data_IF_762215065708
#
_entry.id   IF_762215065708
#
_cell.length_a   1.000
_cell.length_b   1.000
_cell.length_c   1.000
_cell.angle_alpha   90.00
_cell.angle_beta   90.00
_cell.angle_gamma   90.00
#
_symmetry.space_group_name_H-M   'P 1'
#
loop_
_entity.id
_entity.type
_entity.pdbx_description
1 polymer ?
#
# COMPACT_ATOMS: atom_id res chain seq x y z
N UNK A 1 -30.37 -15.73 -23.01
CA UNK A 1 -29.22 -16.42 -23.00
C UNK A 1 -28.60 -15.60 -21.62
N UNK A 2 -27.96 -16.62 -20.87
CA UNK A 2 -27.75 -16.47 -18.99
C UNK A 2 -26.54 -15.97 -19.70
N UNK A 3 -26.62 -14.99 -18.69
CA UNK A 3 -24.95 -14.46 -18.14
C UNK A 3 -24.37 -15.33 -16.83
N UNK A 4 -23.29 -15.54 -17.39
CA UNK A 4 -22.43 -16.45 -16.23
C UNK A 4 -22.04 -15.81 -15.02
N UNK A 5 -22.69 -16.48 -13.88
CA UNK A 5 -22.65 -16.00 -12.51
C UNK A 5 -21.40 -15.93 -12.41
N UNK A 6 -20.82 -14.12 -11.84
CA UNK A 6 -19.52 -13.65 -10.71
C UNK A 6 -19.40 -14.34 -10.09
N UNK A 7 -18.42 -15.29 -9.58
CA UNK A 7 -18.34 -15.98 -8.44
C UNK A 7 -18.59 -15.39 -7.16
N UNK A 8 -19.36 -16.34 -6.25
CA UNK A 8 -19.86 -15.67 -4.41
C UNK A 8 -18.62 -15.43 -4.03
N UNK A 9 -17.57 -15.62 -4.01
CA UNK A 9 -16.52 -15.56 -3.00
C UNK A 9 -15.93 -14.15 -3.45
N UNK A 10 -15.58 -12.87 -4.45
CA UNK A 10 -15.30 -12.04 -4.51
C UNK A 10 -16.45 -11.11 -3.71
N UNK A 11 -17.68 -11.71 -4.22
CA UNK A 11 -18.70 -10.38 -3.26
C UNK A 11 -18.73 -10.96 -1.83
N UNK A 12 -18.28 -12.28 -1.22
CA UNK A 12 -18.16 -11.99 0.24
C UNK A 12 -16.51 -11.07 0.97
N UNK A 13 -15.62 -10.94 0.38
CA UNK A 13 -14.67 -10.49 0.63
C UNK A 13 -14.98 -8.95 0.88
N UNK A 14 -15.79 -8.39 -0.28
CA UNK A 14 -16.06 -7.00 -0.08
C UNK A 14 -17.45 -6.56 0.90
N UNK A 15 -18.08 -7.63 0.96
CA UNK A 15 -19.46 -7.54 2.45
C UNK A 15 -18.88 -7.59 3.08
N UNK A 16 -18.01 -7.77 3.91
CA UNK A 16 -17.44 -8.35 4.97
C UNK A 16 -17.41 -6.46 5.60
N UNK A 17 -17.40 -6.99 7.55
CA UNK A 17 -17.76 -5.74 8.24
C UNK A 17 -15.95 -4.88 7.66
N UNK A 18 -16.52 -4.02 7.62
CA UNK A 18 -15.30 -2.94 7.11
C UNK A 18 -14.07 -2.53 8.46
N UNK A 19 -14.95 -2.37 9.83
CA UNK A 19 -14.53 -2.09 11.36
C UNK A 19 -13.01 -3.28 11.10
N UNK A 20 -13.59 -4.53 11.17
CA UNK A 20 -13.42 -5.48 11.35
C UNK A 20 -11.92 -5.91 10.21
N UNK A 21 -12.37 -5.57 8.82
CA UNK A 21 -11.07 -5.37 7.74
C UNK A 21 -9.88 -4.36 7.84
N UNK A 22 -10.43 -3.15 8.80
CA UNK A 22 -9.30 -2.30 8.67
C UNK A 22 -8.62 -2.74 10.70
N UNK A 23 -9.02 -3.70 11.12
CA UNK A 23 -8.55 -4.06 12.05
C UNK A 23 -7.63 -4.99 11.49
N UNK A 24 -8.13 -5.86 11.17
CA UNK A 24 -7.46 -7.16 10.25
C UNK A 24 -6.38 -6.10 9.55
N UNK A 25 -6.40 -5.71 9.08
CA UNK A 25 -5.41 -4.92 8.05
C UNK A 25 -4.23 -4.52 9.02
N UNK A 26 -4.65 -3.72 9.78
CA UNK A 26 -3.71 -2.79 10.93
C UNK A 26 -2.76 -4.14 11.80
N UNK A 27 -3.41 -5.33 11.95
CA UNK A 27 -2.77 -6.45 12.90
C UNK A 27 -1.75 -6.79 11.96
N UNK A 28 -2.32 -7.23 11.23
CA UNK A 28 -1.73 -7.77 9.86
C UNK A 28 -0.29 -6.90 9.33
N UNK A 29 -0.28 -5.60 9.17
CA UNK A 29 0.52 -5.20 8.99
C UNK A 29 1.22 -4.81 10.30
N UNK A 30 1.13 -4.27 11.36
CA UNK A 30 1.75 -4.80 12.54
C UNK A 30 2.59 -6.07 12.87
N UNK A 31 1.95 -7.16 12.52
CA UNK A 31 2.63 -8.41 12.51
C UNK A 31 3.71 -8.09 11.98
N UNK A 32 4.05 -8.18 10.60
CA UNK A 32 4.75 -7.84 9.22
C UNK A 32 5.83 -7.08 9.62
N UNK A 33 5.38 -6.02 10.26
CA UNK A 33 6.42 -4.54 10.69
C UNK A 33 7.34 -5.34 12.25
N UNK A 34 6.59 -6.36 12.88
CA UNK A 34 6.74 -6.77 14.23
C UNK A 34 8.23 -8.18 13.56
N UNK A 35 7.50 -8.54 12.47
CA UNK A 35 8.39 -9.90 11.74
C UNK A 35 9.82 -9.21 11.40
N UNK A 36 9.58 -7.95 10.69
CA UNK A 36 10.57 -7.43 9.76
C UNK A 36 11.98 -6.79 10.88
N UNK A 37 11.41 -6.03 11.98
CA UNK A 37 12.23 -5.45 12.58
C UNK A 37 12.63 -6.58 13.62
N UNK A 38 11.92 -7.63 13.93
CA UNK A 38 12.94 -8.70 15.03
C UNK A 38 13.81 -9.41 14.28
N UNK A 39 13.77 -9.95 12.83
CA UNK A 39 14.46 -10.91 12.16
C UNK A 39 15.16 -10.20 11.52
N UNK A 40 15.19 -9.40 11.39
CA UNK A 40 16.04 -8.55 10.03
C UNK A 40 16.53 -7.01 10.74
N UNK A 41 15.58 -5.88 11.18
CA UNK A 41 16.39 -4.62 10.88
C UNK A 41 17.44 -5.30 12.54
N UNK A 42 17.01 -5.59 13.23
CA UNK A 42 17.52 -6.07 14.69
C UNK A 42 19.03 -6.84 14.67
N UNK A 43 19.04 -7.56 13.42
CA UNK A 43 20.13 -8.44 13.45
C UNK A 43 21.33 -8.00 12.62
N UNK A 44 20.63 -6.71 11.87
CA UNK A 44 22.25 -6.22 11.22
C UNK A 44 22.83 -5.62 12.16
N UNK A 45 24.44 -5.48 11.68
CA UNK A 45 25.06 -5.18 12.56
C UNK A 45 25.26 -4.13 13.22
N UNK A 46 24.77 -3.26 12.48
CA UNK A 46 24.68 -1.19 12.46
C UNK A 46 23.62 -1.27 14.23
N UNK A 47 22.80 -2.10 13.69
CA UNK A 47 21.65 -2.16 14.98
C UNK A 47 22.34 -3.03 16.42
N UNK A 48 23.37 -3.80 16.38
CA UNK A 48 24.02 -4.80 17.23
C UNK A 48 25.12 -3.26 18.26
N UNK A 49 25.84 -2.69 16.76
CA UNK A 49 26.48 -1.97 17.35
C UNK A 49 25.99 -0.11 17.95
N UNK A 50 24.84 0.20 17.61
CA UNK A 50 24.09 1.18 17.89
C UNK A 50 23.32 0.86 19.54
N UNK A 51 22.88 -0.30 20.32
CA UNK A 51 22.12 -0.57 21.19
C UNK A 51 22.84 -0.36 22.21
N UNK A 52 24.03 -0.62 22.40
CA UNK A 52 25.36 -0.43 23.34
C UNK A 52 25.76 1.14 23.43
N UNK A 53 25.18 2.15 22.48
CA UNK A 53 25.12 3.35 22.85
C UNK A 53 24.13 3.91 23.16
N UNK A 54 24.25 5.03 23.60
CA UNK A 54 22.83 6.21 24.15
C UNK A 54 22.12 6.37 22.55
N UNK A 55 22.16 6.37 21.77
CA UNK A 55 22.02 6.19 20.14
C UNK A 55 20.69 5.33 20.40
N UNK A 56 20.93 4.03 21.16
CA UNK A 56 19.99 2.68 21.17
C UNK A 56 18.79 3.32 21.51
N UNK A 57 19.16 4.16 22.28
CA UNK A 57 17.30 4.71 23.53
C UNK A 57 16.95 5.33 21.95
N UNK A 58 17.50 6.13 21.28
CA UNK A 58 16.55 7.25 20.20
C UNK A 58 16.03 6.27 19.12
N UNK A 59 16.91 4.70 18.67
CA UNK A 59 16.55 3.90 17.78
C UNK A 59 15.29 2.84 18.36
N UNK A 60 15.14 2.57 19.33
CA UNK A 60 13.50 1.93 19.94
C UNK A 60 13.03 3.25 20.18
N UNK A 61 13.05 4.43 20.52
CA UNK A 61 11.66 5.30 20.32
C UNK A 61 10.95 5.39 18.84
N UNK A 62 12.31 5.76 18.07
CA UNK A 62 11.79 5.92 16.52
C UNK A 62 10.91 4.20 16.36
N UNK A 63 11.33 3.13 16.19
CA UNK A 63 10.43 1.97 16.46
C UNK A 63 9.44 1.79 17.11
N UNK A 64 9.21 2.62 18.14
CA UNK A 64 7.68 2.56 19.06
C UNK A 64 6.81 3.60 18.30
N UNK A 65 7.18 4.58 17.82
CA UNK A 65 6.41 5.68 16.86
C UNK A 65 6.12 4.94 15.75
N UNK A 66 7.25 4.16 14.85
CA UNK A 66 6.31 3.28 13.75
C UNK A 66 4.86 2.78 14.38
N UNK A 67 5.22 1.72 15.11
CA UNK A 67 4.10 1.36 15.55
C UNK A 67 2.68 1.86 15.99
N UNK A 68 2.87 2.87 16.69
CA UNK A 68 1.49 3.99 16.72
C UNK A 68 1.34 4.68 15.68
N UNK A 69 2.43 5.43 14.62
CA UNK A 69 1.83 5.98 13.70
C UNK A 69 0.51 5.17 12.60
N UNK A 70 1.47 3.71 12.25
CA UNK A 70 0.62 3.06 11.16
C UNK A 70 -0.74 2.87 10.94
N UNK A 71 -1.90 2.98 12.49
CA UNK A 71 -3.06 2.74 12.11
C UNK A 71 -3.51 4.48 12.03
N UNK A 72 -2.98 5.41 12.53
CA UNK A 72 -3.21 6.69 12.19
C UNK A 72 -2.91 7.02 10.78
N UNK A 73 -1.80 6.86 10.24
CA UNK A 73 -1.39 7.00 9.09
C UNK A 73 -2.39 6.18 8.04
N UNK A 74 -2.68 5.02 8.05
CA UNK A 74 -3.63 4.15 7.52
C UNK A 74 -5.09 4.65 7.53
N UNK A 75 -5.73 5.39 8.58
CA UNK A 75 -6.83 6.00 8.43
C UNK A 75 -7.51 6.77 7.92
N UNK A 76 -5.99 8.01 8.01
CA UNK A 76 -6.06 9.32 7.24
C UNK A 76 -5.76 8.90 6.03
N UNK A 77 -5.10 7.70 5.90
CA UNK A 77 -5.07 6.89 4.12
C UNK A 77 -6.53 6.77 3.51
N UNK A 78 -6.78 6.33 4.18
CA UNK A 78 -8.02 5.22 3.44
C UNK A 78 -9.25 6.38 3.24
N UNK A 79 -9.15 7.40 4.75
CA UNK A 79 -10.26 8.62 4.43
C UNK A 79 -10.03 9.42 2.99
N UNK A 80 -9.03 9.67 2.83
CA UNK A 80 -8.36 10.81 1.69
C UNK A 80 -8.90 9.50 0.48
N UNK A 81 -8.26 8.67 -0.21
CA UNK A 81 -8.37 7.91 -1.12
C UNK A 81 -10.02 7.31 -1.44
N UNK A 82 -10.76 6.68 0.10
CA UNK A 82 -12.14 6.98 -0.11
C UNK A 82 -12.86 8.28 -0.74
N UNK A 83 -12.62 9.20 -0.01
CA UNK A 83 -12.95 10.30 -0.55
C UNK A 83 -13.17 10.77 -1.93
N UNK A 84 -11.46 10.80 -2.54
CA UNK A 84 -11.46 11.03 -4.06
C UNK A 84 -12.52 10.24 -5.06
N UNK A 85 -12.30 8.54 -4.54
CA UNK A 85 -13.33 7.40 -5.31
C UNK A 85 -14.47 7.74 -5.42
N UNK A 86 -14.90 8.35 -3.89
CA UNK A 86 -16.28 8.79 -3.59
C UNK A 86 -16.76 10.05 -4.43
N UNK A 87 -15.93 11.02 -4.67
CA UNK A 87 -16.31 11.81 -5.59
C UNK A 87 -16.51 11.30 -7.27
N UNK A 88 -15.29 10.56 -7.41
CA UNK A 88 -15.40 10.32 -8.95
C UNK A 88 -16.71 9.91 -8.89
N UNK A 89 -17.36 8.94 -8.09
CA UNK A 89 -18.68 8.01 -8.52
C UNK A 89 -20.01 9.03 -8.79
N UNK A 90 -19.58 10.41 -7.60
CA UNK A 90 -20.33 11.12 -7.60
C UNK A 90 -20.81 11.94 -8.81
N UNK A 91 -19.31 12.81 -9.24
CA UNK A 91 -19.15 13.25 -10.30
C UNK A 91 -20.26 12.61 -11.85
N UNK A 92 -19.90 10.86 -11.92
CA UNK A 92 -20.66 10.14 -12.97
C UNK A 92 -21.94 9.90 -12.40
N UNK A 93 -22.53 10.34 -11.31
CA UNK A 93 -24.01 10.34 -10.96
C UNK A 93 -24.47 9.11 -10.58
N UNK A 94 -23.69 8.18 -9.87
CA UNK A 94 -23.27 6.95 -9.55
C UNK A 94 -23.81 6.69 -7.99
N UNK A 95 -24.84 6.30 -7.58
CA UNK A 95 -24.75 6.04 -5.93
C UNK A 95 -24.68 4.93 -4.97
N UNK A 96 -22.90 5.39 -4.95
CA UNK A 96 -22.42 4.72 -4.10
C UNK A 96 -22.34 4.85 -2.98
N UNK A 97 -22.35 4.82 -1.37
CA UNK A 97 -21.66 5.69 -0.59
C UNK A 97 -20.52 5.86 -0.44
N UNK A 98 -20.03 6.60 0.35
CA UNK A 98 -18.85 7.28 0.66
C UNK A 98 -18.05 5.76 2.22
N UNK A 99 -19.61 5.13 2.78
CA UNK A 99 -18.95 3.92 4.03
C UNK A 99 -18.50 2.44 2.75
N UNK A 100 -19.31 2.52 1.75
CA UNK A 100 -18.89 1.40 0.78
C UNK A 100 -17.28 1.75 -0.19
N UNK A 101 -17.35 3.26 -0.26
CA UNK A 101 -15.71 3.18 -0.97
C UNK A 101 -14.62 2.99 0.35
N UNK A 102 -14.93 3.31 1.39
CA UNK A 102 -14.11 3.13 2.01
C UNK A 102 -13.67 1.65 2.32
N UNK A 103 -15.09 1.17 2.13
CA UNK A 103 -14.34 -0.38 2.43
C UNK A 103 -13.73 -1.14 1.61
N UNK A 104 -14.32 -0.70 0.15
CA UNK A 104 -13.42 -1.07 -1.01
C UNK A 104 -12.02 -0.91 -0.98
N UNK A 105 -11.54 0.50 -0.53
CA UNK A 105 -10.40 0.75 -0.13
C UNK A 105 -9.76 0.12 0.61
N UNK A 106 -10.05 -0.27 1.33
CA UNK A 106 -9.48 -1.31 2.84
C UNK A 106 -9.05 -2.34 2.05
N UNK A 107 -10.30 -2.91 1.54
CA UNK A 107 -10.42 -4.34 1.11
C UNK A 107 -9.42 -4.74 -0.28
N UNK A 108 -8.77 -3.57 -0.70
CA UNK A 108 -7.65 -3.33 -2.49
C UNK A 108 -6.68 -3.19 -1.40
N UNK A 109 -6.31 -2.73 -0.61
CA UNK A 109 -4.95 -2.59 0.27
C UNK A 109 -4.04 -3.81 0.59
N UNK A 110 -4.96 -4.79 0.94
CA UNK A 110 -4.38 -6.32 1.26
C UNK A 110 -3.42 -6.80 0.50
N UNK A 111 -3.52 -5.86 -0.90
CA UNK A 111 -2.75 -6.51 -2.12
C UNK A 111 -0.89 -5.96 -1.65
N UNK A 112 -1.03 -4.71 -1.07
CA UNK A 112 0.60 -3.97 -0.89
C UNK A 112 0.88 -4.80 0.26
N UNK A 113 0.49 -6.13 1.02
CA UNK A 113 0.97 -7.18 2.13
C UNK A 113 2.13 -7.59 1.31
N UNK A 114 1.69 -8.20 0.23
CA UNK A 114 2.49 -9.53 -0.35
C UNK A 114 4.46 -8.72 -0.78
N UNK A 115 3.99 -7.60 -1.09
CA UNK A 115 5.46 -7.23 -1.25
C UNK A 115 5.94 -6.88 -0.28
N UNK A 116 5.99 -6.70 0.78
CA UNK A 116 6.17 -6.38 2.34
C UNK A 116 6.72 -8.14 2.53
N UNK A 117 6.00 -9.02 2.43
CA UNK A 117 6.03 -10.33 2.65
C UNK A 117 7.12 -10.85 1.86
N UNK A 118 7.08 -10.81 0.65
CA UNK A 118 8.51 -11.10 -0.58
C UNK A 118 10.04 -10.07 0.28
N UNK A 119 9.57 -9.02 0.23
CA UNK A 119 10.85 -8.44 1.24
C UNK A 119 11.76 -8.94 2.55
N UNK A 120 10.45 -9.83 3.54
CA UNK A 120 11.30 -9.88 4.82
C UNK A 120 11.45 -11.59 4.28
N UNK A 121 10.69 -12.40 3.24
CA UNK A 121 11.46 -13.73 2.71
C UNK A 121 12.49 -13.46 1.89
N UNK A 122 12.81 -12.75 1.46
CA UNK A 122 13.71 -12.32 0.46
C UNK A 122 15.33 -12.21 1.76
N UNK A 123 14.75 -11.38 2.75
CA UNK A 123 16.13 -10.73 3.66
C UNK A 123 16.53 -11.90 4.57
N UNK A 124 15.05 -13.13 4.99
CA UNK A 124 15.47 -14.09 5.59
C UNK A 124 16.50 -15.42 4.78
N UNK A 125 16.28 -15.39 3.53
CA UNK A 125 16.37 -17.25 2.87
C UNK A 125 17.86 -16.49 1.85
N UNK A 126 17.55 -15.42 1.09
CA UNK A 126 18.55 -14.90 0.18
C UNK A 126 19.08 -14.46 0.40
N UNK A 127 19.28 -13.15 1.35
CA UNK A 127 20.39 -11.90 1.65
C UNK A 127 20.49 -11.84 3.08
N UNK A 128 20.92 -12.84 3.60
CA UNK A 128 20.64 -12.74 5.61
C UNK A 128 22.02 -11.79 5.89
N UNK A 129 22.58 -11.31 5.68
CA UNK A 129 23.23 -10.09 6.14
C UNK A 129 22.81 -9.00 5.06
N UNK A 130 21.96 -8.27 5.49
CA UNK A 130 20.87 -6.97 4.57
C UNK A 130 22.19 -5.66 5.33
N UNK A 131 22.65 -4.82 5.08
CA UNK A 131 22.77 -3.52 5.07
C UNK A 131 21.24 -2.50 5.49
N UNK A 132 21.38 -1.60 6.46
CA UNK A 132 19.78 -0.73 6.79
C UNK A 132 19.77 0.10 4.84
N UNK A 133 20.61 0.53 4.59
CA UNK A 133 20.20 0.90 3.14
C UNK A 133 19.97 -0.12 2.06
N UNK A 134 20.25 -1.44 2.10
CA UNK A 134 19.47 -2.63 1.22
C UNK A 134 18.35 -2.62 1.04
N UNK A 135 18.05 -2.96 3.11
CA UNK A 135 16.27 -2.47 3.30
C UNK A 135 15.27 -2.19 2.76
N UNK A 136 16.40 -0.86 2.66
CA UNK A 136 15.32 0.31 2.57
C UNK A 136 15.19 0.40 1.03
N UNK A 137 16.22 0.24 0.12
CA UNK A 137 15.94 0.08 -1.08
C UNK A 137 15.51 -0.73 -2.14
N UNK A 138 15.07 -1.99 -1.15
CA UNK A 138 14.32 -3.47 -1.57
C UNK A 138 13.15 -2.90 -2.07
N UNK A 139 12.53 -2.63 -3.06
CA UNK A 139 11.28 -2.96 -3.42
C UNK A 139 10.61 -3.88 -4.12
N UNK A 140 10.32 -4.92 -4.22
CA UNK A 140 10.36 -6.38 -4.98
C UNK A 140 8.97 -5.59 -5.81
N UNK A 141 9.22 -6.31 -7.35
CA UNK A 141 8.03 -5.88 -8.75
C UNK A 141 7.87 -3.94 -8.99
N UNK A 142 8.80 -3.32 -8.05
CA UNK A 142 8.62 -1.79 -8.49
C UNK A 142 9.80 -1.50 -9.53
N UNK A 143 9.64 -0.35 -10.03
CA UNK A 143 10.22 0.28 -11.32
C UNK A 143 11.49 0.49 -10.97
N UNK A 144 11.96 0.64 -9.45
CA UNK A 144 12.97 1.01 -8.89
C UNK A 144 14.00 -0.44 -8.90
N UNK A 145 13.81 -1.73 -8.97
CA UNK A 145 14.13 -3.15 -9.26
C UNK A 145 14.76 -2.88 -10.03
N UNK A 146 14.63 -2.00 -11.36
CA UNK A 146 15.12 -2.17 -12.93
C UNK A 146 16.06 -1.24 -12.98
N UNK A 147 16.33 -0.53 -12.12
CA UNK A 147 17.52 0.87 -12.28
C UNK A 147 18.16 0.38 -10.85
N UNK A 148 19.68 0.81 -11.89
CA UNK A 148 20.59 1.33 -10.03
C UNK A 148 20.56 2.13 -9.23
N UNK A 149 20.02 1.60 -8.27
CA UNK A 149 19.75 2.78 -6.84
C UNK A 149 20.77 3.77 -6.40
N UNK A 150 21.85 3.56 -6.93
CA UNK A 150 22.94 4.22 -6.45
C UNK A 150 23.06 5.60 -7.86
N UNK A 151 22.52 5.58 -8.86
CA UNK A 151 22.55 5.95 -10.02
C UNK A 151 21.19 6.78 -10.15
N UNK A 152 20.15 6.91 -8.95
CA UNK A 152 18.74 7.05 -9.00
C UNK A 152 19.04 9.06 -7.99
N UNK A 153 18.68 9.48 -9.33
CA UNK A 153 18.80 10.94 -8.33
C UNK A 153 17.24 11.03 -7.22
N UNK A 154 17.42 11.41 -5.81
CA UNK A 154 16.71 11.39 -4.98
C UNK A 154 14.81 11.45 -5.01
N UNK A 155 14.76 12.50 -6.07
CA UNK A 155 13.52 12.81 -7.11
C UNK A 155 12.50 12.05 -7.48
N UNK A 156 13.30 10.99 -7.85
CA UNK A 156 12.66 9.89 -8.85
C UNK A 156 12.59 8.64 -7.81
N UNK A 157 13.71 8.83 -6.65
CA UNK A 157 13.56 7.11 -5.62
C UNK A 157 12.13 7.27 -5.21
N UNK A 158 11.13 8.14 -4.92
CA UNK A 158 9.48 7.36 -4.97
C UNK A 158 8.71 7.58 -5.85
N UNK A 159 8.87 8.62 -6.84
CA UNK A 159 7.67 7.82 -8.12
C UNK A 159 8.32 6.52 -8.46
N UNK A 160 9.74 5.82 -8.85
CA UNK A 160 9.77 4.50 -9.27
C UNK A 160 9.93 3.67 -8.21
N UNK A 161 9.17 4.14 -6.51
CA UNK A 161 8.87 2.77 -6.21
C UNK A 161 7.57 2.61 -6.02
N UNK A 162 6.58 3.70 -6.16
CA UNK A 162 5.32 3.71 -6.11
C UNK A 162 4.98 3.37 -7.96
N UNK A 163 5.61 2.98 -8.47
CA UNK A 163 5.20 2.60 -9.62
C UNK A 163 5.41 0.87 -9.44
N UNK A 164 4.69 0.37 -9.31
CA UNK A 164 5.02 -1.24 -8.66
C UNK A 164 4.17 -2.02 -9.31
N UNK A 165 3.91 -3.13 -9.51
CA UNK A 165 3.16 -4.23 -9.84
C UNK A 165 1.74 -4.37 -8.86
N UNK A 166 2.09 -4.13 -7.58
CA UNK A 166 1.30 -3.77 -6.56
C UNK A 166 0.06 -2.98 -6.68
N UNK A 167 0.38 -1.73 -7.12
CA UNK A 167 -0.15 -0.96 -7.65
C UNK A 167 -1.15 -1.03 -8.72
N UNK A 168 -0.46 -1.22 -9.62
CA UNK A 168 -1.25 -1.82 -11.15
C UNK A 168 -2.85 -2.71 -10.72
N UNK A 169 -2.37 -4.01 -9.70
CA UNK A 169 -3.06 -4.91 -9.12
C UNK A 169 -4.01 -4.09 -8.43
N UNK A 170 -3.58 -3.21 -7.65
CA UNK A 170 -4.51 -2.05 -6.62
C UNK A 170 -5.66 -1.48 -7.59
N UNK A 171 -5.42 -1.18 -8.94
CA UNK A 171 -6.37 -0.62 -9.71
C UNK A 171 -7.17 -1.21 -9.75
N UNK A 172 -6.85 -2.67 -10.29
CA UNK A 172 -7.84 -3.98 -10.69
C UNK A 172 -9.18 -4.06 -9.37
N UNK A 173 -8.77 -4.09 -8.21
CA UNK A 173 -9.29 -4.14 -6.62
C UNK A 173 -10.14 -3.47 -6.81
N UNK A 174 -9.48 -1.93 -6.76
CA UNK A 174 -10.98 -0.64 -6.71
C UNK A 174 -12.12 -0.85 -7.79
N UNK A 175 -11.66 -1.22 -9.34
CA UNK A 175 -12.62 -1.03 -10.31
C UNK A 175 -13.68 -2.30 -9.62
N UNK A 176 -12.89 -3.72 -9.34
CA UNK A 176 -13.99 -4.60 -8.87
C UNK A 176 -14.93 -4.75 -7.79
N UNK A 177 -13.85 -3.75 -7.08
CA UNK A 177 -14.84 -2.97 -5.90
C UNK A 177 -16.00 -2.05 -5.88
N UNK A 178 -15.41 -1.11 -6.49
CA UNK A 178 -16.43 -0.06 -6.84
C UNK A 178 -17.90 -0.59 -7.85
N UNK A 179 -17.58 -2.00 -9.02
CA UNK A 179 -18.71 -2.12 -9.82
C UNK A 179 -19.33 -3.32 -8.96
N UNK A 180 -19.11 -3.77 -8.09
CA UNK A 180 -19.55 -4.54 -6.94
C UNK A 180 -20.86 -3.88 -6.57
N UNK A 181 -20.60 -2.79 -6.31
CA UNK A 181 -22.05 -1.67 -5.63
C UNK A 181 -22.66 -0.85 -6.59
N UNK A 182 -21.93 -0.46 -7.49
CA UNK A 182 -22.38 0.19 -8.60
C UNK A 182 -23.56 -0.56 -9.86
N UNK A 183 -23.14 -1.67 -9.69
CA UNK A 183 -24.22 -2.23 -10.36
C UNK A 183 -24.49 -1.93 -12.06
N UNK A 184 -23.55 -1.61 -12.74
CA UNK A 184 -23.18 -1.02 -13.66
C UNK A 184 -21.87 -1.34 -14.51
N UNK A 185 -22.12 -0.98 -16.17
CA UNK A 185 -21.20 -1.66 -17.21
C UNK A 185 -19.74 -1.60 -16.77
N UNK A 186 -18.54 -2.20 -16.60
CA UNK A 186 -17.44 -2.47 -16.36
C UNK A 186 -16.65 -1.16 -16.68
N UNK A 187 -17.19 -0.51 -18.06
CA UNK A 187 -16.42 0.29 -18.62
C UNK A 187 -16.31 1.56 -17.53
N UNK A 188 -17.71 2.06 -17.56
CA UNK A 188 -17.39 3.38 -16.50
C UNK A 188 -17.14 3.61 -15.57
N UNK A 189 -17.38 2.17 -14.71
CA UNK A 189 -16.44 1.94 -13.91
C UNK A 189 -15.05 2.60 -13.93
N UNK A 190 -13.99 1.78 -14.86
CA UNK A 190 -12.68 1.98 -14.91
C UNK A 190 -12.35 3.34 -15.37
N UNK A 191 -13.54 4.08 -15.92
CA UNK A 191 -13.24 5.52 -16.10
C UNK A 191 -13.50 6.53 -14.54
N UNK A 192 -14.23 6.21 -13.99
CA UNK A 192 -14.29 6.37 -12.43
C UNK A 192 -13.08 6.44 -11.50
N UNK A 193 -12.29 5.50 -11.76
CA UNK A 193 -11.14 5.11 -11.06
C UNK A 193 -10.29 5.20 -11.99
N UNK A 194 -10.24 5.67 -13.13
CA UNK A 194 -8.87 6.10 -13.87
C UNK A 194 -8.93 7.72 -13.54
N UNK A 195 -10.08 8.37 -13.49
CA UNK A 195 -9.99 10.15 -13.35
C UNK A 195 -10.08 10.56 -11.74
N UNK A 196 -10.52 9.83 -11.54
CA UNK A 196 -10.42 10.17 -9.58
C UNK A 196 -9.33 9.50 -9.17
N UNK A 197 -8.94 8.18 -8.88
CA UNK A 197 -7.34 7.76 -8.14
C UNK A 197 -6.33 8.09 -9.52
N UNK A 198 -6.59 7.39 -10.16
CA UNK A 198 -5.28 6.80 -10.98
C UNK A 198 -4.59 8.28 -11.67
N UNK A 199 -5.74 8.89 -12.38
CA UNK A 199 -5.16 10.75 -12.63
C UNK A 199 -4.24 11.11 -11.38
N UNK A 200 -4.69 11.38 -10.42
CA UNK A 200 -4.79 12.13 -9.04
C UNK A 200 -3.43 11.47 -8.72
N UNK A 201 -2.73 10.27 -8.66
CA UNK A 201 -1.60 9.56 -8.08
C UNK A 201 -1.01 10.05 -9.20
N UNK A 202 -0.55 10.09 -10.53
CA UNK A 202 -0.01 10.64 -11.36
C UNK A 202 0.55 11.71 -11.33
N UNK A 203 -0.44 12.41 -10.73
CA UNK A 203 -0.40 14.45 -10.74
C UNK A 203 0.59 14.24 -9.56
N UNK A 204 0.51 13.31 -8.26
CA UNK A 204 1.17 13.74 -6.93
C UNK A 204 2.14 13.04 -7.04
N UNK A 205 2.74 12.08 -8.24
CA UNK A 205 4.10 11.91 -8.41
C UNK A 205 5.03 12.50 -9.38
N UNK A 206 4.25 13.09 -10.60
CA UNK A 206 4.50 14.66 -11.04
C UNK A 206 5.58 15.78 -10.28
N UNK A 207 3.90 15.97 -9.53
CA UNK A 207 4.26 16.94 -8.29
C UNK A 207 5.93 16.47 -7.42
N UNK A 208 5.60 15.29 -6.70
CA UNK A 208 6.79 15.15 -5.84
C UNK A 208 8.03 15.68 -6.37
N UNK A 209 7.95 15.01 -7.86
CA UNK A 209 9.46 14.88 -8.70
C UNK A 209 9.22 16.34 -9.10
N UNK A 210 8.95 16.95 -9.42
CA UNK A 210 9.00 18.40 -9.55
C UNK A 210 9.42 19.37 -8.37
N UNK A 211 9.14 19.12 -7.05
CA UNK A 211 9.42 19.58 -5.99
C UNK A 211 10.44 19.29 -5.60
N UNK A 212 10.71 18.08 -5.27
CA UNK A 212 11.89 17.75 -4.39
C UNK A 212 13.30 17.59 -5.83
N UNK A 213 14.28 18.45 -5.34
CA UNK A 213 15.43 19.17 -6.05
C UNK A 213 16.49 17.48 -5.85
#
# INVERSE_FOLDING_TARGET
>A
MNQPSSTPETNAFFASDKRLLFLLLCLTTLALLFVKIAFIENETAAFEFLQDRPEGTILRLMNTIKYVSIPLIYAWKFLVIAFVIWVGCFMFGYRVNYRQCWGVVIAAEFIFMIPEVLKIAWFMIVETDPTYHDIRAFYPLSLMHFVDYQSIHPRWAYPLRALNLFEVAYWFLLVAGIHHYARKSKRYVWIIVACSYILIFFLWLLFYAGVYK
#
